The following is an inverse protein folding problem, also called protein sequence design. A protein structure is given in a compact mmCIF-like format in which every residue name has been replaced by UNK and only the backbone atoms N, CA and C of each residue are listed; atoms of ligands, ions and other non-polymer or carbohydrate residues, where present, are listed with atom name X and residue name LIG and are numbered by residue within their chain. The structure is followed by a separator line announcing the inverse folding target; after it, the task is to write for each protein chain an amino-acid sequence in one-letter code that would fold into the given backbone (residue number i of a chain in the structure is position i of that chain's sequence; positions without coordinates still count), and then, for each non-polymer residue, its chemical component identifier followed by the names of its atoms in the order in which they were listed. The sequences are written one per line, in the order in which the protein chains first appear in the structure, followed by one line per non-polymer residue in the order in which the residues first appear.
data_IF_075423494192
#
_entry.id   IF_075423494192
#
_cell.length_a   1.000
_cell.length_b   1.000
_cell.length_c   1.000
_cell.angle_alpha   90.00
_cell.angle_beta   90.00
_cell.angle_gamma   90.00
#
_symmetry.space_group_name_H-M   'P 1'
#
loop_
_entity.id
_entity.type
_entity.pdbx_description
1 polymer ?
#
# COMPACT_ATOMS: atom_id res chain seq x y z
N UNK A 1 -1.43 -1.47 21.72
CA UNK A 1 -1.13 -2.22 20.51
C UNK A 1 -0.16 -1.12 19.53
N UNK A 2 0.86 -1.61 18.93
CA UNK A 2 1.93 -0.43 18.86
C UNK A 2 1.40 -0.37 16.92
N UNK A 3 1.41 0.89 16.75
CA UNK A 3 1.28 1.16 15.45
C UNK A 3 2.16 0.86 14.51
N UNK A 4 1.54 0.13 13.40
CA UNK A 4 2.48 -0.37 12.05
C UNK A 4 2.56 0.74 11.16
N UNK A 5 4.36 0.53 10.32
CA UNK A 5 4.81 1.41 9.87
C UNK A 5 5.03 1.13 8.24
N UNK A 6 3.59 1.73 7.19
CA UNK A 6 3.93 0.86 6.01
C UNK A 6 4.64 2.00 5.38
N UNK A 7 5.99 1.23 4.02
CA UNK A 7 6.43 1.86 3.49
C UNK A 7 5.42 2.49 2.29
N UNK A 8 5.47 3.42 1.92
CA UNK A 8 4.32 4.31 0.76
C UNK A 8 5.14 3.69 -0.29
N UNK A 9 4.62 2.97 -1.31
CA UNK A 9 5.24 2.28 -2.47
C UNK A 9 7.17 2.07 -2.04
N UNK A 10 7.03 2.07 -0.89
CA UNK A 10 8.41 1.54 -0.19
C UNK A 10 9.12 2.47 0.41
N UNK A 11 10.12 2.88 -0.39
CA UNK A 11 10.89 4.38 0.29
C UNK A 11 11.42 5.39 -0.77
N UNK A 12 10.53 6.12 -1.56
CA UNK A 12 10.38 6.66 -2.60
C UNK A 12 11.70 7.93 -2.12
N UNK A 13 11.78 8.24 -0.93
CA UNK A 13 12.99 8.45 -1.19
C UNK A 13 14.34 8.51 -1.05
N UNK A 14 14.95 7.23 -1.25
CA UNK A 14 16.09 6.41 -1.52
C UNK A 14 16.02 5.51 -2.96
N UNK A 15 14.63 5.19 -3.27
CA UNK A 15 14.74 4.32 -4.72
C UNK A 15 13.25 4.46 -5.77
N UNK A 16 13.52 4.66 -6.54
CA UNK A 16 12.39 4.75 -7.72
C UNK A 16 11.05 4.33 -7.07
N UNK A 17 10.02 5.03 -7.10
CA UNK A 17 8.64 4.28 -6.22
C UNK A 17 8.16 2.97 -7.02
N UNK A 18 7.77 1.59 -6.42
CA UNK A 18 7.78 0.62 -6.96
C UNK A 18 8.29 0.03 -7.36
N UNK A 19 9.65 -0.31 -7.10
CA UNK A 19 11.22 -1.12 -7.42
C UNK A 19 11.28 -1.79 -6.50
N UNK A 20 11.44 -3.24 -7.25
CA UNK A 20 11.86 -4.55 -6.44
C UNK A 20 12.97 -4.06 -5.29
N UNK A 21 13.89 -4.03 -5.96
CA UNK A 21 15.17 -2.95 -5.17
C UNK A 21 14.59 -2.47 -3.42
N UNK A 22 13.52 -1.34 -3.72
CA UNK A 22 13.30 -0.67 -2.86
C UNK A 22 12.35 -1.43 -1.80
N UNK A 23 11.21 -2.72 -2.51
CA UNK A 23 10.68 -3.44 -1.49
C UNK A 23 12.19 -4.36 -0.59
N UNK A 24 12.80 -4.92 -0.97
CA UNK A 24 13.93 -5.57 -0.60
C UNK A 24 14.45 -5.01 0.57
N UNK A 25 15.33 -3.64 0.17
CA UNK A 25 15.71 -2.51 1.22
C UNK A 25 14.59 -2.39 2.36
N UNK A 26 13.08 -1.76 2.17
CA UNK A 26 12.50 -1.72 3.35
C UNK A 26 12.50 -2.69 4.06
N UNK A 27 12.56 -4.05 3.94
CA UNK A 27 11.83 -5.38 4.29
C UNK A 27 13.26 -5.90 4.86
N UNK A 28 14.70 -5.99 4.56
CA UNK A 28 15.64 -5.88 5.09
C UNK A 28 16.24 -5.17 6.34
N UNK A 29 15.23 -3.65 6.24
CA UNK A 29 15.76 -2.90 7.61
C UNK A 29 14.40 -2.86 8.46
N UNK A 30 13.58 -3.79 8.52
CA UNK A 30 12.62 -4.08 9.56
C UNK A 30 11.84 -3.47 9.40
N UNK A 31 11.13 -2.87 8.17
CA UNK A 31 9.60 -2.33 8.16
C UNK A 31 8.66 -2.98 8.84
N UNK A 32 7.32 -2.59 8.99
CA UNK A 32 5.97 -3.67 9.62
C UNK A 32 5.49 -4.15 8.23
N UNK A 33 5.97 -3.35 6.80
CA UNK A 33 4.32 -3.10 6.04
C UNK A 33 4.99 -2.36 4.76
N UNK A 34 3.98 -2.91 3.62
CA UNK A 34 4.74 -2.25 2.50
C UNK A 34 3.33 -1.90 1.40
N UNK A 35 3.63 -0.97 1.18
CA UNK A 35 2.35 -0.35 0.54
C UNK A 35 2.93 -0.58 -1.02
N UNK A 36 1.58 -0.93 -1.92
CA UNK A 36 2.02 -0.82 -3.44
C UNK A 36 0.94 -0.96 -4.38
N UNK A 37 1.03 -0.60 -5.36
CA UNK A 37 -0.01 0.11 -6.35
C UNK A 37 -0.20 -1.07 -7.32
N UNK A 38 -1.31 -1.75 -7.75
CA UNK A 38 -1.84 -2.31 -8.64
C UNK A 38 -2.73 -1.77 -9.91
N UNK A 39 -2.19 -2.66 -10.72
CA UNK A 39 -2.76 -2.37 -12.32
C UNK A 39 -2.27 -3.35 -13.49
N UNK A 40 -3.30 -3.29 -14.06
CA UNK A 40 -3.24 -4.46 -15.59
C UNK A 40 -2.87 -3.87 -16.85
N UNK A 41 -2.08 -4.57 -17.36
CA UNK A 41 -1.94 -4.43 -18.80
C UNK A 41 -2.46 -4.65 -19.91
N UNK A 42 -2.77 -4.09 -21.09
CA UNK A 42 -3.09 -4.44 -22.87
C UNK A 42 -3.73 -6.17 -22.59
N UNK A 43 -2.50 -7.03 -21.99
CA UNK A 43 -2.71 -8.51 -22.36
C UNK A 43 -2.98 -9.01 -21.06
N UNK A 44 -3.55 -8.28 -20.03
CA UNK A 44 -3.94 -8.71 -18.67
C UNK A 44 -3.04 -8.90 -17.92
N UNK A 45 -1.84 -8.91 -17.48
CA UNK A 45 -0.68 -8.46 -16.43
C UNK A 45 -0.94 -7.94 -15.93
N UNK A 46 -0.83 -8.16 -14.37
CA UNK A 46 -0.47 -7.53 -13.08
C UNK A 46 0.74 -6.62 -13.16
N UNK A 47 0.80 -5.50 -13.40
CA UNK A 47 2.02 -4.41 -12.78
C UNK A 47 1.99 -3.90 -12.15
N UNK A 48 3.02 -3.26 -10.99
CA UNK A 48 3.03 -2.36 -10.04
C UNK A 48 3.37 -1.40 -10.29
N UNK A 49 2.74 -0.17 -10.29
CA UNK A 49 2.90 1.36 -10.52
C UNK A 49 1.72 1.89 -10.09
N UNK A 50 2.33 3.09 -9.08
CA UNK A 50 1.21 3.97 -9.40
C UNK A 50 0.21 5.08 -10.16
N UNK A 51 0.69 5.41 -11.30
CA UNK A 51 0.49 6.30 -12.25
C UNK A 51 -0.43 5.54 -13.45
N UNK A 52 -1.64 5.65 -13.83
CA UNK A 52 -1.90 5.32 -15.12
C UNK A 52 -1.05 5.08 -16.55
N UNK A 53 -0.12 6.57 -16.42
CA UNK A 53 1.00 6.31 -17.38
C UNK A 53 2.45 6.16 -17.12
N UNK A 54 2.64 5.53 -17.33
CA UNK A 54 4.13 5.33 -17.18
C UNK A 54 5.46 6.74 -17.43
N UNK A 55 4.56 7.58 -17.74
CA UNK A 55 5.95 9.04 -17.95
C UNK A 55 7.00 9.32 -17.32
N UNK A 56 6.43 9.54 -15.73
CA UNK A 56 6.74 10.09 -14.70
C UNK A 56 8.09 9.27 -14.07
N UNK A 57 7.75 8.02 -13.97
CA UNK A 57 8.73 7.38 -13.31
C UNK A 57 9.29 6.22 -14.19
N UNK A 58 9.44 6.63 -16.07
CA UNK A 58 10.42 5.38 -16.36
C UNK A 58 10.83 6.29 -17.90
N UNK A 59 11.95 5.96 -18.30
CA UNK A 59 12.34 5.77 -19.68
C UNK A 59 11.34 6.12 -20.83
N UNK A 60 10.07 5.07 -20.53
CA UNK A 60 9.01 5.21 -21.91
C UNK A 60 7.82 6.39 -21.46
N UNK A 61 6.75 5.93 -22.44
CA UNK A 61 5.92 6.98 -22.30
C UNK A 61 4.43 5.55 -22.94
N UNK A 62 3.27 6.56 -22.63
CA UNK A 62 1.83 6.18 -22.21
C UNK A 62 1.15 5.38 -21.34
N UNK A 63 -0.14 4.78 -21.62
CA UNK A 63 -0.72 3.85 -20.80
C UNK A 63 -0.87 2.96 -20.44
N UNK A 64 -0.83 2.35 -18.96
CA UNK A 64 -0.66 0.79 -18.67
C UNK A 64 -1.53 -0.06 -19.64
N UNK A 65 -2.90 0.37 -19.51
CA UNK A 65 -4.13 -0.50 -20.23
C UNK A 65 -3.66 -0.54 -21.76
N UNK A 66 -2.88 0.40 -22.76
CA UNK A 66 -2.79 0.26 -23.99
C UNK A 66 -1.07 -0.32 -23.81
N UNK A 67 -0.39 -0.86 -23.19
CA UNK A 67 0.50 -1.22 -23.21
C UNK A 67 0.95 -2.53 -23.04
N UNK A 68 1.04 -3.46 -23.92
CA UNK A 68 1.46 -5.26 -23.40
C UNK A 68 2.65 -4.91 -22.37
N UNK A 69 2.66 -6.54 -21.58
CA UNK A 69 3.48 -6.74 -20.42
C UNK A 69 4.98 -6.49 -21.01
N UNK A 70 5.33 -7.17 -22.23
CA UNK A 70 6.33 -7.57 -22.84
C UNK A 70 7.03 -5.48 -23.28
N UNK A 71 5.93 -4.80 -23.66
CA UNK A 71 6.42 -3.41 -23.84
C UNK A 71 6.65 -2.64 -22.28
N UNK A 72 5.76 -2.92 -21.15
CA UNK A 72 6.02 -2.37 -20.02
C UNK A 72 7.33 -2.90 -19.58
N UNK A 73 8.04 -3.98 -19.59
CA UNK A 73 9.18 -4.82 -18.72
C UNK A 73 10.70 -4.05 -19.87
N UNK A 74 10.43 -3.66 -21.42
CA UNK A 74 10.86 -3.00 -21.67
C UNK A 74 11.35 -1.55 -21.36
N UNK A 75 10.48 -1.05 -20.36
CA UNK A 75 11.08 0.18 -19.91
C UNK A 75 11.67 0.38 -18.58
N UNK A 76 12.78 0.91 -18.23
CA UNK A 76 13.21 1.72 -17.39
C UNK A 76 12.43 2.55 -15.79
N UNK A 77 13.19 2.01 -14.98
CA UNK A 77 12.49 3.08 -13.75
C UNK A 77 14.17 3.60 -13.32
N UNK A 78 14.19 4.60 -12.81
CA UNK A 78 15.93 5.74 -12.86
C UNK A 78 16.69 4.69 -12.20
N UNK A 79 16.96 3.13 -11.26
CA UNK A 79 17.52 2.84 -10.77
C UNK A 79 17.45 1.10 -11.81
N UNK A 80 17.61 1.56 -13.33
CA UNK A 80 17.40 0.29 -14.66
C UNK A 80 16.77 -0.54 -13.86
N UNK A 81 15.90 -0.48 -13.01
CA UNK A 81 14.93 -2.27 -13.02
C UNK A 81 13.91 -1.46 -13.97
N UNK A 82 13.16 -3.01 -14.46
CA UNK A 82 11.85 -2.85 -15.56
C UNK A 82 10.77 -2.43 -14.17
N UNK A 83 9.64 -1.86 -15.01
CA UNK A 83 8.47 -2.21 -13.98
C UNK A 83 8.30 -3.50 -13.78
N UNK A 84 8.25 -3.69 -12.41
CA UNK A 84 7.37 -5.29 -11.58
C UNK A 84 6.64 -5.77 -12.22
N UNK A 85 5.94 -6.89 -12.16
CA UNK A 85 4.65 -7.31 -12.19
C UNK A 85 4.49 -7.67 -10.44
N UNK A 86 2.85 -7.64 -10.40
CA UNK A 86 2.78 -8.30 -9.15
C UNK A 86 3.16 -9.25 -8.75
N UNK A 87 3.45 -10.77 -9.76
CA UNK A 87 4.46 -11.82 -9.04
C UNK A 87 5.84 -11.38 -8.87
N UNK A 88 6.58 -11.04 -9.61
CA UNK A 88 7.90 -10.55 -9.21
C UNK A 88 7.60 -9.76 -7.68
N UNK A 89 6.62 -8.73 -7.17
CA UNK A 89 6.71 -8.30 -6.14
C UNK A 89 6.62 -9.19 -4.99
N UNK A 90 5.44 -10.02 -4.89
CA UNK A 90 5.18 -11.38 -4.20
C UNK A 90 6.18 -11.86 -3.87
N UNK A 91 6.88 -12.23 -5.07
CA UNK A 91 8.24 -13.37 -4.86
C UNK A 91 9.31 -12.44 -4.21
N UNK A 92 9.51 -11.48 -4.07
CA UNK A 92 10.40 -10.96 -3.03
C UNK A 92 9.89 -10.64 -1.36
N UNK A 93 8.53 -10.05 -1.72
CA UNK A 93 8.20 -10.18 -0.30
C UNK A 93 7.77 -11.59 0.06
N UNK A 94 7.32 -12.48 -0.27
CA UNK A 94 7.01 -13.80 0.58
C UNK A 94 7.82 -14.58 1.54
N UNK A 95 9.32 -13.94 1.14
CA UNK A 95 10.79 -13.97 1.84
C UNK A 95 10.33 -13.32 2.89
N UNK A 96 9.72 -12.27 3.18
CA UNK A 96 9.81 -11.74 4.81
C UNK A 96 8.46 -11.52 5.18
N UNK A 97 8.90 -11.62 7.16
CA UNK A 97 7.32 -11.66 7.32
C UNK A 97 6.93 -10.50 7.83
N UNK A 98 6.23 -9.85 6.78
CA UNK A 98 5.71 -7.81 6.44
C UNK A 98 4.11 -8.17 5.89
N UNK A 99 3.30 -7.14 6.34
CA UNK A 99 1.93 -7.08 5.83
C UNK A 99 2.80 -6.41 4.65
N UNK A 100 1.61 -6.77 3.36
CA UNK A 100 1.13 -6.56 2.05
C UNK A 100 -0.20 -5.09 1.91
N UNK A 101 -0.28 -3.66 1.52
CA UNK A 101 -0.88 -3.47 1.56
C UNK A 101 -1.15 -3.04 -0.23
N UNK A 102 -2.35 -3.83 -0.75
CA UNK A 102 -2.13 -3.68 -2.19
C UNK A 102 -3.24 -2.75 -2.74
N UNK A 103 -2.93 -1.45 -2.89
CA UNK A 103 -4.20 -0.90 -3.61
C UNK A 103 -4.59 -1.06 -5.06
N UNK A 104 -5.88 -1.39 -5.58
CA UNK A 104 -6.24 -1.26 -6.52
C UNK A 104 -6.62 -0.46 -7.32
N UNK A 105 -5.52 0.28 -8.37
CA UNK A 105 -5.61 1.41 -9.21
C UNK A 105 -7.11 1.35 -10.28
N UNK A 106 -8.05 1.33 -9.81
CA UNK A 106 -9.52 1.59 -10.41
C UNK A 106 -9.75 2.48 -10.38
N UNK A 107 -9.45 3.73 -10.18
CA UNK A 107 -10.37 4.74 -10.22
C UNK A 107 -10.57 5.55 -11.20
N UNK A 108 -9.26 5.26 -11.90
CA UNK A 108 -9.66 6.35 -13.19
C UNK A 108 -9.79 5.01 -14.69
N UNK A 109 -9.49 4.31 -14.64
CA UNK A 109 -9.63 2.96 -15.57
C UNK A 109 -9.88 1.63 -15.00
N UNK A 110 -11.33 1.21 -15.27
CA UNK A 110 -11.68 -0.27 -14.69
C UNK A 110 -10.73 -1.04 -15.36
N UNK A 111 -10.83 -2.39 -14.42
CA UNK A 111 -9.85 -3.23 -15.33
C UNK A 111 -10.43 -4.25 -14.60
N UNK A 112 -11.09 -5.07 -15.90
CA UNK A 112 -12.49 -6.25 -15.48
C UNK A 112 -11.40 -6.98 -14.45
N UNK A 113 -11.66 -8.48 -13.71
CA UNK A 113 -11.40 -9.54 -13.19
C UNK A 113 -10.07 -9.11 -12.36
N UNK A 114 -9.39 -7.72 -12.00
CA UNK A 114 -8.04 -7.29 -11.38
C UNK A 114 -8.22 -8.06 -10.25
N UNK A 115 -9.40 -8.00 -9.55
CA UNK A 115 -9.39 -8.42 -8.02
C UNK A 115 -8.96 -9.91 -7.95
N UNK A 116 -9.73 -10.64 -8.74
CA UNK A 116 -9.79 -12.19 -8.74
C UNK A 116 -8.56 -12.43 -8.81
N UNK A 117 -7.74 -11.78 -10.17
CA UNK A 117 -6.24 -12.38 -10.39
C UNK A 117 -5.82 -11.67 -9.52
N UNK A 118 -5.37 -10.82 -9.06
CA UNK A 118 -4.79 -10.03 -7.50
C UNK A 118 -4.29 -11.32 -6.36
N UNK A 119 -6.05 -11.83 -5.95
CA UNK A 119 -6.45 -12.67 -5.13
C UNK A 119 -5.79 -13.80 -5.49
N UNK A 120 -5.89 -14.67 -6.48
CA UNK A 120 -5.55 -15.76 -6.72
C UNK A 120 -3.77 -15.64 -6.80
N UNK A 121 -2.76 -14.44 -6.89
CA UNK A 121 -1.58 -14.78 -6.97
C UNK A 121 -1.37 -14.50 -5.47
N UNK A 122 -1.92 -13.61 -4.72
CA UNK A 122 -1.74 -13.97 -3.18
C UNK A 122 -2.44 -15.18 -2.61
N UNK A 123 -2.92 -16.24 -3.29
CA UNK A 123 -3.59 -17.22 -2.69
C UNK A 123 -1.93 -18.33 -3.18
N UNK A 124 -1.55 -18.31 -4.30
CA UNK A 124 -0.21 -18.93 -4.69
C UNK A 124 0.94 -18.88 -4.17
N UNK A 125 1.02 -17.73 -3.44
CA UNK A 125 2.53 -17.22 -2.55
C UNK A 125 1.80 -17.47 -1.17
N UNK A 126 0.42 -17.92 -0.41
CA UNK A 126 0.22 -18.39 0.82
C UNK A 126 0.00 -16.73 1.43
N UNK A 127 -0.06 -15.88 0.75
CA UNK A 127 0.26 -14.67 1.51
C UNK A 127 -1.39 -14.08 2.29
N UNK A 128 -2.12 -14.60 2.28
CA UNK A 128 -3.85 -14.11 2.45
C UNK A 128 -3.81 -13.34 4.01
N UNK A 129 -2.91 -14.04 4.95
CA UNK A 129 -2.92 -13.51 6.07
C UNK A 129 -2.28 -11.89 6.48
N UNK A 130 -1.29 -11.98 5.79
CA UNK A 130 -0.39 -10.80 5.60
C UNK A 130 -0.63 -9.28 4.75
N UNK A 131 -1.75 -10.02 3.77
CA UNK A 131 -2.12 -8.57 3.11
C UNK A 131 -3.80 -8.37 2.93
N UNK A 132 -3.45 -6.67 2.86
CA UNK A 132 -4.45 -5.99 3.31
C UNK A 132 -5.07 -5.17 1.54
N UNK A 133 -6.17 -5.43 1.39
CA UNK A 133 -6.70 -4.56 0.01
C UNK A 133 -7.07 -3.45 0.09
N UNK A 134 -6.72 -2.64 -0.27
CA UNK A 134 -7.43 -0.90 -0.25
C UNK A 134 -7.76 -0.09 -1.90
N UNK A 135 -8.50 0.63 -1.78
CA UNK A 135 -8.79 1.23 -2.75
C UNK A 135 -10.09 2.56 -3.40
N UNK A 136 -9.40 3.65 -3.52
CA UNK A 136 -10.34 4.94 -3.63
C UNK A 136 -11.78 4.18 -4.31
N UNK A 137 -11.85 3.04 -5.18
CA UNK A 137 -13.13 2.62 -5.67
C UNK A 137 -13.36 1.79 -4.96
N UNK A 138 -14.76 2.28 -4.19
CA UNK A 138 -15.51 1.49 -3.14
C UNK A 138 -16.31 -0.31 -3.77
N UNK A 139 -16.02 0.21 -5.11
CA UNK A 139 -16.86 -1.38 -5.92
C UNK A 139 -15.03 -2.11 -5.66
N UNK A 140 -14.26 -1.51 -5.74
CA UNK A 140 -13.16 -2.52 -6.30
C UNK A 140 -12.94 -3.48 -4.97
N UNK A 141 -12.93 -2.74 -3.62
CA UNK A 141 -13.61 -3.35 -1.89
C UNK A 141 -14.48 -4.07 -2.13
N UNK A 142 -15.92 -3.84 -2.34
CA UNK A 142 -17.25 -4.53 -2.35
C UNK A 142 -17.03 -5.90 -3.48
N UNK A 143 -16.52 -5.88 -4.31
CA UNK A 143 -16.22 -7.43 -5.44
C UNK A 143 -14.90 -7.92 -4.67
N UNK A 144 -13.73 -7.53 -3.95
CA UNK A 144 -12.75 -8.34 -3.78
C UNK A 144 -13.22 -8.83 -1.77
N UNK A 145 -14.57 -8.35 -1.41
CA UNK A 145 -14.76 -8.50 0.28
C UNK A 145 -15.93 -9.69 -0.65
N UNK A 146 -16.55 -9.63 -1.56
CA UNK A 146 -17.43 -10.68 -2.42
C UNK A 146 -16.84 -12.13 -1.84
N UNK A 147 -15.75 -11.83 -3.07
CA UNK A 147 -15.05 -12.94 -3.45
C UNK A 147 -14.03 -13.61 -2.55
N UNK A 148 -13.58 -13.07 -1.60
CA UNK A 148 -12.52 -13.17 -0.84
C UNK A 148 -12.83 -12.35 1.02
N UNK A 149 -13.88 -13.03 1.53
CA UNK A 149 -15.11 -12.16 2.50
C UNK A 149 -13.66 -12.49 3.41
N UNK A 150 -12.53 -13.34 4.03
CA UNK A 150 -11.94 -13.39 5.13
C UNK A 150 -11.11 -12.41 4.52
N UNK A 151 -10.36 -11.70 3.76
CA UNK A 151 -8.92 -11.22 3.30
C UNK A 151 -9.76 -9.47 4.34
N UNK A 152 -8.41 -8.65 4.50
CA UNK A 152 -8.81 -7.62 5.40
C UNK A 152 -8.85 -6.67 3.84
N UNK A 153 -9.55 -5.76 4.08
CA UNK A 153 -9.93 -4.76 2.92
C UNK A 153 -9.62 -3.36 4.35
N UNK A 154 -9.63 -1.97 3.42
CA UNK A 154 -9.73 -0.87 3.68
C UNK A 154 -10.34 0.11 2.54
N UNK A 155 -10.98 0.97 2.62
CA UNK A 155 -11.49 2.08 2.01
C UNK A 155 -10.43 3.21 2.57
N UNK A 156 -9.81 3.44 0.51
CA UNK A 156 -9.17 4.82 0.61
C UNK A 156 -9.60 6.40 0.37
N UNK A 157 -9.64 7.18 1.45
CA UNK A 157 -10.25 8.18 0.76
C UNK A 157 -9.76 9.54 1.43
N UNK A 158 -9.54 10.89 0.80
CA UNK A 158 -8.78 12.12 0.68
C UNK A 158 -10.23 13.20 2.09
N UNK A 159 -11.17 12.47 1.48
CA UNK A 159 -12.65 13.21 2.41
C UNK A 159 -12.73 12.71 3.54
N UNK A 160 -12.97 13.78 4.46
CA UNK A 160 -13.39 13.74 5.80
C UNK A 160 -14.52 13.00 5.76
N UNK A 161 -14.32 11.95 6.54
CA UNK A 161 -15.96 11.03 6.87
C UNK A 161 -16.28 11.64 7.97
N UNK A 162 -17.63 12.38 7.70
CA UNK A 162 -18.73 12.64 8.92
C UNK A 162 -20.13 12.53 9.10
N UNK A 163 -19.89 11.19 10.04
CA UNK A 163 -21.12 10.42 10.59
C UNK A 163 -20.97 9.47 9.12
N UNK A 164 -20.38 8.91 8.31
CA UNK A 164 -20.63 7.88 7.53
C UNK A 164 -20.47 6.53 8.21
N UNK A 165 -21.80 6.03 7.76
CA UNK A 165 -21.68 4.24 7.68
C UNK A 165 -20.84 3.75 7.26
N UNK A 166 -19.53 3.11 7.73
CA UNK A 166 -18.59 2.43 7.12
C UNK A 166 -19.62 0.89 6.99
N UNK A 167 -19.26 0.04 6.01
CA UNK A 167 -19.41 -1.38 5.89
C UNK A 167 -18.61 -2.26 7.49
N UNK A 168 -18.92 -3.06 7.64
CA UNK A 168 -18.87 -3.42 9.32
C UNK A 168 -17.82 -4.27 8.40
N UNK A 169 -17.40 -5.09 7.38
CA UNK A 169 -16.37 -6.17 6.69
C UNK A 169 -15.05 -4.94 7.16
N UNK A 170 -14.99 -4.33 6.47
CA UNK A 170 -13.93 -3.39 7.03
C UNK A 170 -13.25 -3.92 7.93
N UNK A 171 -11.65 -3.58 7.46
CA UNK A 171 -10.72 -4.38 8.52
C UNK A 171 -10.45 -2.42 9.48
N UNK A 172 -10.37 -1.68 8.57
CA UNK A 172 -9.81 -0.10 8.79
C UNK A 172 -10.03 0.57 7.69
N UNK A 173 -9.83 1.87 7.51
CA UNK A 173 -10.27 2.87 6.30
C UNK A 173 -8.83 3.63 6.86
N UNK A 174 -7.99 3.84 5.11
CA UNK A 174 -7.01 4.26 5.13
C UNK A 174 -7.00 6.05 4.71
N UNK A 175 -6.95 6.89 5.56
CA UNK A 175 -7.01 8.60 5.49
C UNK A 175 -6.08 9.46 5.15
N UNK A 176 -6.24 10.47 4.05
CA UNK A 176 -5.46 11.98 4.56
C UNK A 176 -5.30 12.59 5.42
N UNK A 177 -5.96 12.70 6.08
CA UNK A 177 -6.55 13.35 7.27
C UNK A 177 -6.78 12.66 8.58
N UNK A 178 -6.23 12.00 9.71
CA UNK A 178 -6.28 11.50 10.76
C UNK A 178 -7.69 12.31 11.45
N UNK A 179 -8.86 11.58 11.66
CA UNK A 179 -10.15 11.92 12.63
C UNK A 179 -10.25 10.97 13.67
N UNK A 180 -10.47 11.94 14.35
CA UNK A 180 -10.50 11.68 16.27
C UNK A 180 -12.12 11.47 16.85
N UNK A 181 -13.18 11.67 15.68
CA UNK A 181 -14.37 11.65 15.51
C UNK A 181 -14.95 9.88 15.50
N UNK A 182 -13.82 9.57 14.40
CA UNK A 182 -14.50 8.10 13.97
C UNK A 182 -13.74 6.92 14.71
N UNK A 183 -14.72 6.06 14.87
CA UNK A 183 -14.47 4.86 15.97
C UNK A 183 -14.18 3.65 15.02
N UNK A 184 -13.31 3.78 14.42
CA UNK A 184 -12.84 2.84 13.27
C UNK A 184 -11.06 2.55 12.93
N UNK A 185 -10.55 1.66 12.87
CA UNK A 185 -9.47 1.43 12.59
C UNK A 185 -8.79 2.98 11.35
N UNK A 186 -7.45 3.13 11.63
CA UNK A 186 -7.09 4.37 10.71
C UNK A 186 -6.07 3.88 10.24
N UNK A 187 -5.63 4.25 9.31
CA UNK A 187 -3.74 4.02 8.53
C UNK A 187 -3.97 5.14 7.68
N UNK A 188 -3.01 6.49 8.21
CA UNK A 188 -2.98 7.40 7.75
C UNK A 188 -1.53 7.86 7.06
N UNK A 189 -1.93 8.26 5.65
CA UNK A 189 -1.67 8.62 4.46
C UNK A 189 -1.36 10.48 4.05
N UNK A 190 -0.19 10.84 3.31
CA UNK A 190 0.81 10.35 3.63
C UNK A 190 1.90 11.34 4.63
N UNK A 191 2.06 10.32 5.34
CA UNK A 191 2.64 11.17 6.73
C UNK A 191 4.23 11.13 7.06
N UNK A 192 5.07 11.75 6.53
CA UNK A 192 6.21 12.54 5.77
C UNK A 192 6.91 13.22 7.46
N UNK A 193 6.26 14.26 7.95
CA UNK A 193 6.35 15.25 9.44
C UNK A 193 6.41 14.15 10.56
N UNK A 194 8.13 14.57 11.24
CA UNK A 194 8.37 13.58 12.47
C UNK A 194 7.00 14.04 13.38
N UNK A 195 7.03 15.57 13.50
CA UNK A 195 6.01 16.26 14.64
C UNK A 195 4.26 15.31 14.41
N UNK A 196 4.00 15.37 13.16
CA UNK A 196 2.97 14.44 12.63
C UNK A 196 2.97 13.08 12.87
N UNK A 197 3.84 12.55 12.88
CA UNK A 197 4.09 11.12 13.31
C UNK A 197 4.28 11.33 14.82
N UNK A 198 5.00 11.76 15.53
CA UNK A 198 4.79 11.59 16.57
C UNK A 198 3.25 11.66 17.34
N UNK A 199 2.60 12.43 17.17
CA UNK A 199 1.13 12.89 17.50
C UNK A 199 0.09 11.62 17.08
N UNK A 200 0.66 11.37 16.12
CA UNK A 200 -0.36 9.75 15.31
C UNK A 200 -0.38 8.47 16.24
N UNK A 201 1.38 8.62 16.68
CA UNK A 201 1.82 7.39 17.14
C UNK A 201 0.79 7.04 18.66
N UNK A 202 0.59 8.33 19.07
CA UNK A 202 0.04 7.99 20.23
C UNK A 202 -1.63 8.74 20.27
N UNK A 203 -2.30 8.66 18.84
CA UNK A 203 -3.45 9.11 18.24
C UNK A 203 -4.54 7.89 18.87
N UNK A 204 -5.57 8.25 19.26
CA UNK A 204 -6.60 6.87 19.51
C UNK A 204 -7.05 6.27 17.82
N UNK A 205 -6.93 4.99 18.21
CA UNK A 205 -8.05 4.36 16.58
C UNK A 205 -6.78 4.19 15.26
N UNK A 206 -5.62 5.11 15.42
CA UNK A 206 -4.41 5.14 14.34
C UNK A 206 -3.64 3.52 14.64
N UNK A 207 -4.17 2.83 13.55
CA UNK A 207 -3.11 1.50 13.40
C UNK A 207 -2.54 1.50 12.46
N UNK A 208 -1.76 2.19 11.70
CA UNK A 208 -0.85 2.45 10.57
C UNK A 208 -0.88 3.90 10.07
N UNK A 209 1.19 3.97 9.90
CA UNK A 209 1.45 5.17 9.50
C UNK A 209 1.65 4.38 7.85
N UNK A 210 1.43 5.66 6.90
CA UNK A 210 2.00 5.07 5.68
C UNK A 210 2.55 6.20 5.26
N UNK A 211 4.16 6.06 5.12
CA UNK A 211 5.00 7.25 4.51
C UNK A 211 6.00 6.88 3.65
N UNK A 212 6.44 8.08 3.50
CA UNK A 212 7.64 7.75 2.24
C UNK A 212 9.01 7.88 3.04
N UNK A 213 8.96 8.01 4.61
CA UNK A 213 10.20 8.26 5.46
C UNK A 213 9.99 7.28 6.36
N UNK A 214 10.28 5.48 6.11
CA UNK A 214 9.91 4.61 7.25
C UNK A 214 10.99 4.56 8.16
N UNK A 215 12.38 4.47 8.12
CA UNK A 215 13.06 4.78 9.06
C UNK A 215 12.84 5.93 9.55
N UNK A 216 12.28 7.56 9.59
CA UNK A 216 12.27 8.06 10.47
C UNK A 216 11.17 7.72 11.64
N UNK A 217 10.59 7.19 11.11
CA UNK A 217 8.97 6.65 11.60
C UNK A 217 9.15 5.36 12.61
N UNK A 218 10.50 4.68 12.50
CA UNK A 218 10.46 3.70 13.19
C UNK A 218 11.44 4.34 13.95
N UNK A 219 11.99 5.30 14.23
CA UNK A 219 13.28 6.12 15.18
C UNK A 219 12.13 6.64 16.03
N UNK A 220 11.20 7.74 15.50
CA UNK A 220 9.84 8.31 16.18
C UNK A 220 9.14 7.20 16.78
N UNK A 221 8.97 6.34 16.37
CA UNK A 221 8.01 5.21 17.31
C UNK A 221 8.63 4.93 18.47
N UNK A 222 10.03 4.53 18.37
CA UNK A 222 10.75 4.01 19.57
C UNK A 222 11.22 5.16 20.28
N UNK A 223 11.01 6.66 20.14
CA UNK A 223 11.05 7.26 20.69
C UNK A 223 9.48 7.35 22.04
N UNK A 224 8.81 7.95 21.31
CA UNK A 224 6.93 7.52 21.72
C UNK A 224 6.88 6.40 22.80
N UNK A 225 7.55 5.25 22.66
CA UNK A 225 7.28 3.83 23.33
C UNK A 225 8.07 4.57 24.76
N UNK A 226 9.13 4.65 23.98
CA UNK A 226 10.17 4.95 25.30
C UNK A 226 9.58 6.33 26.28
N UNK A 227 9.32 7.09 25.80
CA UNK A 227 8.28 7.88 26.87
C UNK A 227 7.19 7.93 27.24
N UNK A 228 6.54 7.04 27.05
CA UNK A 228 5.20 6.00 27.49
C UNK A 228 5.98 5.37 28.66
N UNK A 229 6.91 4.66 29.24
CA UNK A 229 7.37 3.66 29.57
C UNK A 229 7.77 4.82 30.94
N UNK A 230 8.20 6.25 30.94
CA UNK A 230 8.76 6.41 31.79
C UNK A 230 8.07 7.26 33.28
N UNK A 231 6.27 6.67 32.84
CA UNK A 231 5.25 7.49 33.89
C UNK A 231 4.80 6.18 34.89
N UNK A 232 5.42 5.75 35.33
CA UNK A 232 5.01 4.81 36.56
C UNK A 232 5.39 5.05 37.90
#
# INVERSE_FOLDING_TARGET
MTVAIFGHRRYPARFPENSLQGFEYACEHGIDGIETDVQMSADGHLVIMHDERVDRTTDGSGWIADLTRTQLKGMRLANGEHIPSLREALTVLSHYDVMVNIEFKTGKIRYPGIEALTQDYVEQFNMQDRVIYSSFNHDSINVIHTLAPKMKTAWLTSRVLRGASLPAYLEAVHIEHYNSRLNKAQRVWTIDDPLKMKKLFAAPYVTGLITNRFEEAMDMRALVEQGSGATV
#
